data_IF_663071801660
#
_entry.id   IF_663071801660
#
_cell.length_a   1.000
_cell.length_b   1.000
_cell.length_c   1.000
_cell.angle_alpha   90.00
_cell.angle_beta   90.00
_cell.angle_gamma   90.00
#
_symmetry.space_group_name_H-M   'P 1'
#
loop_
_entity.id
_entity.type
_entity.pdbx_description
1 polymer ?
#
# COMPACT_ATOMS: atom_id res chain seq x y z
N UNK A 1 -14.47 -24.29 -4.24
CA UNK A 1 -16.06 -23.34 -4.52
C UNK A 1 -15.56 -22.21 -3.52
N UNK A 2 -15.30 -22.35 -2.33
CA UNK A 2 -15.33 -21.78 -0.96
C UNK A 2 -14.65 -20.54 -1.08
N UNK A 3 -13.97 -20.38 -1.68
CA UNK A 3 -12.56 -19.12 -1.72
C UNK A 3 -13.73 -17.46 -2.11
N UNK A 4 -14.45 -17.75 -3.33
CA UNK A 4 -15.11 -17.04 -3.80
C UNK A 4 -15.97 -15.88 -2.88
N UNK A 5 -16.35 -16.24 -1.17
CA UNK A 5 -17.25 -16.13 -0.72
C UNK A 5 -16.79 -14.74 0.11
N UNK A 6 -15.83 -14.65 0.80
CA UNK A 6 -14.76 -13.69 1.34
C UNK A 6 -14.96 -12.74 0.54
N UNK A 7 -14.17 -12.44 -0.74
CA UNK A 7 -14.25 -11.50 -1.55
C UNK A 7 -15.45 -10.63 -2.17
N UNK A 8 -16.20 -11.78 -2.05
CA UNK A 8 -17.94 -11.08 -2.35
C UNK A 8 -19.02 -10.50 -0.97
N UNK A 9 -18.62 -10.98 -0.26
CA UNK A 9 -18.75 -10.13 0.80
C UNK A 9 -18.53 -8.96 1.45
N UNK A 10 -17.13 -9.01 0.92
CA UNK A 10 -16.66 -7.37 1.27
C UNK A 10 -16.95 -6.73 -0.07
N UNK A 11 -17.09 -7.61 -1.17
CA UNK A 11 -17.62 -5.99 -1.90
C UNK A 11 -18.95 -5.48 -1.82
N UNK A 12 -19.50 -6.86 -1.41
CA UNK A 12 -21.15 -6.50 -1.23
C UNK A 12 -20.84 -5.23 0.30
N UNK A 13 -20.31 -5.48 1.09
CA UNK A 13 -20.54 -4.23 2.39
C UNK A 13 -19.72 -3.19 2.01
N UNK A 14 -18.65 -3.33 1.03
CA UNK A 14 -17.81 -1.92 0.39
C UNK A 14 -19.07 -0.95 0.03
N UNK A 15 -20.16 -1.81 -1.24
CA UNK A 15 -21.35 -0.85 -2.18
C UNK A 15 -22.30 -0.67 -0.92
N UNK A 16 -22.25 -1.31 -0.12
CA UNK A 16 -23.30 -0.67 1.46
C UNK A 16 -22.72 0.68 1.53
N UNK A 17 -21.32 1.02 1.81
CA UNK A 17 -20.71 1.86 2.26
C UNK A 17 -20.38 3.16 1.41
N UNK A 18 -20.89 2.70 0.08
CA UNK A 18 -20.76 3.80 -1.03
C UNK A 18 -20.71 4.96 -0.73
N UNK A 19 -19.77 5.99 -0.94
CA UNK A 19 -20.05 7.54 -0.80
C UNK A 19 -19.74 8.49 -2.39
N UNK A 20 -20.73 8.54 -3.67
CA UNK A 20 -20.87 8.77 -4.84
C UNK A 20 -19.78 9.91 -4.70
N UNK A 21 -20.27 11.00 -3.93
CA UNK A 21 -19.70 12.16 -4.18
C UNK A 21 -17.87 12.64 -3.48
N UNK A 22 -18.24 11.55 -2.68
CA UNK A 22 -16.56 10.99 -2.25
C UNK A 22 -15.72 10.48 -3.08
N UNK A 23 -16.24 9.56 -3.95
CA UNK A 23 -15.56 8.45 -5.27
C UNK A 23 -15.30 9.39 -6.19
N UNK A 24 -16.59 10.63 -6.77
CA UNK A 24 -15.98 11.91 -7.83
C UNK A 24 -14.80 12.55 -7.72
N UNK A 25 -14.97 13.24 -6.27
CA UNK A 25 -13.72 13.64 -5.75
C UNK A 25 -12.59 12.57 -5.81
N UNK A 26 -12.64 11.22 -5.49
CA UNK A 26 -10.97 10.32 -5.82
C UNK A 26 -11.27 9.81 -6.98
N UNK A 27 -12.03 10.08 -7.78
CA UNK A 27 -11.68 9.68 -9.25
C UNK A 27 -10.52 11.14 -10.00
N UNK A 28 -10.51 12.58 -9.32
CA UNK A 28 -10.38 13.55 -9.85
C UNK A 28 -8.67 13.38 -9.05
N UNK A 29 -8.59 12.95 -8.17
CA UNK A 29 -6.78 13.05 -7.80
C UNK A 29 -6.45 11.81 -7.99
N UNK A 30 -6.73 11.08 -8.60
CA UNK A 30 -6.02 9.20 -8.54
C UNK A 30 -6.52 9.14 -9.92
N UNK A 31 -5.71 9.92 -11.86
CA UNK A 31 -5.96 9.68 -12.91
C UNK A 31 -5.85 8.69 -13.29
N UNK A 32 -4.41 7.96 -12.17
CA UNK A 32 -4.23 6.54 -12.82
C UNK A 32 -5.19 5.33 -12.75
N UNK A 33 -6.24 5.28 -12.25
CA UNK A 33 -7.40 4.50 -11.78
C UNK A 33 -8.32 4.78 -12.41
N UNK A 34 -9.17 3.37 -12.72
CA UNK A 34 -10.28 3.86 -14.16
C UNK A 34 -11.61 3.94 -12.75
N UNK A 35 -12.09 4.95 -12.87
CA UNK A 35 -13.55 5.32 -12.42
C UNK A 35 -14.24 4.97 -12.18
N UNK A 36 -14.89 3.70 -12.97
CA UNK A 36 -15.53 2.87 -12.72
C UNK A 36 -15.20 1.40 -11.79
N UNK A 37 -14.00 1.58 -11.48
CA UNK A 37 -13.30 0.43 -10.30
C UNK A 37 -13.41 1.49 -8.51
N UNK A 38 -14.01 2.28 -8.58
CA UNK A 38 -13.87 3.45 -7.63
C UNK A 38 -15.42 3.10 -7.16
N UNK A 39 -15.35 2.73 -5.64
CA UNK A 39 -16.42 2.84 -5.21
C UNK A 39 -16.93 3.78 -4.26
N UNK A 40 -15.78 4.32 -3.61
CA UNK A 40 -15.79 5.58 -3.31
C UNK A 40 -16.12 5.09 -1.33
N UNK A 41 -15.49 4.36 -0.88
CA UNK A 41 -15.98 4.17 0.52
C UNK A 41 -15.15 5.30 1.23
N UNK A 42 -15.28 5.72 2.39
CA UNK A 42 -14.52 6.97 3.31
C UNK A 42 -13.43 6.06 3.64
N UNK A 43 -12.05 6.68 3.75
CA UNK A 43 -10.84 6.04 4.78
C UNK A 43 -11.34 5.35 6.04
N UNK A 44 -11.71 6.46 7.15
CA UNK A 44 -11.95 5.93 8.77
C UNK A 44 -12.90 4.84 8.65
N UNK A 45 -14.06 4.62 7.33
CA UNK A 45 -14.12 3.09 7.53
C UNK A 45 -13.83 2.33 6.86
N UNK A 46 -13.06 2.45 5.65
CA UNK A 46 -12.11 1.41 5.71
C UNK A 46 -11.07 0.78 6.34
N UNK A 47 -10.73 1.61 7.67
CA UNK A 47 -9.91 1.46 8.53
C UNK A 47 -10.63 0.99 9.40
N UNK A 48 -11.71 1.05 10.04
CA UNK A 48 -12.78 0.10 10.54
C UNK A 48 -12.61 -1.59 10.54
N UNK A 49 -13.35 -0.95 9.06
CA UNK A 49 -13.47 -2.80 8.50
C UNK A 49 -11.87 -3.48 8.49
N UNK A 50 -10.82 -2.90 8.28
CA UNK A 50 -9.66 -3.35 8.30
C UNK A 50 -9.41 -4.60 9.83
N UNK A 51 -9.79 -3.70 10.73
CA UNK A 51 -9.66 -4.08 12.06
C UNK A 51 -10.81 -5.17 12.22
N UNK A 52 -11.62 -5.35 11.71
CA UNK A 52 -12.83 -6.37 12.13
C UNK A 52 -12.43 -7.56 11.05
N UNK A 53 -12.12 -7.27 9.63
CA UNK A 53 -11.37 -7.93 8.69
C UNK A 53 -9.95 -8.93 8.84
N UNK A 54 -8.86 -7.88 9.85
CA UNK A 54 -7.39 -8.52 10.42
C UNK A 54 -8.20 -9.44 11.09
N UNK A 55 -9.40 -10.57 11.84
CA UNK A 55 -9.47 -10.75 13.30
C UNK A 55 -9.76 -11.99 12.58
N UNK A 56 -10.66 -11.89 10.99
CA UNK A 56 -11.67 -13.07 10.41
C UNK A 56 -10.57 -14.18 10.31
N UNK A 57 -10.74 -14.96 10.31
CA UNK A 57 -10.15 -16.39 10.30
C UNK A 57 -9.60 -17.05 8.64
N UNK A 58 -10.17 -16.74 7.69
CA UNK A 58 -10.24 -17.20 6.46
C UNK A 58 -9.44 -15.77 5.76
N UNK A 59 -9.28 -14.66 6.09
CA UNK A 59 -8.91 -12.92 5.42
C UNK A 59 -8.14 -13.55 4.39
N UNK A 60 -6.71 -14.13 4.66
CA UNK A 60 -5.92 -14.74 3.85
C UNK A 60 -6.67 -14.76 2.58
N UNK A 61 -7.48 -16.19 2.63
CA UNK A 61 -8.58 -15.57 0.67
C UNK A 61 -8.31 -14.66 0.12
N UNK A 62 -8.94 -13.46 0.85
CA UNK A 62 -9.20 -12.23 0.29
C UNK A 62 -7.68 -11.70 -0.16
N UNK A 63 -6.83 -11.73 0.82
CA UNK A 63 -5.58 -11.19 0.24
C UNK A 63 -4.58 -11.87 -0.34
N UNK A 64 -5.11 -13.18 -1.07
CA UNK A 64 -4.91 -13.94 -1.99
C UNK A 64 -5.47 -13.87 -3.22
N UNK A 65 -6.50 -13.46 -3.38
CA UNK A 65 -7.56 -13.00 -4.25
C UNK A 65 -7.09 -12.03 -5.18
N UNK A 66 -5.51 -12.05 -5.77
CA UNK A 66 -5.52 -10.92 -6.65
C UNK A 66 -5.30 -10.94 -7.82
N UNK A 67 -5.35 -10.29 -8.75
CA UNK A 67 -5.91 -9.17 -8.69
C UNK A 67 -7.62 -8.52 -7.79
N UNK A 68 -7.65 -7.48 -7.48
CA UNK A 68 -8.68 -6.77 -7.02
C UNK A 68 -9.45 -6.09 -7.86
N UNK A 69 -10.77 -5.82 -7.81
CA UNK A 69 -11.55 -5.56 -8.92
C UNK A 69 -11.51 -4.21 -8.34
N UNK A 70 -11.82 -3.84 -7.43
CA UNK A 70 -11.92 -2.23 -7.31
C UNK A 70 -10.73 -1.78 -6.37
N UNK A 71 -10.80 -0.58 -6.55
CA UNK A 71 -9.34 0.31 -6.02
C UNK A 71 -9.81 0.52 -4.54
N UNK A 72 -11.13 0.43 -3.70
CA UNK A 72 -11.69 0.37 -2.10
C UNK A 72 -11.12 -0.79 -1.32
N UNK A 73 -10.93 -2.30 -2.47
CA UNK A 73 -10.54 -3.46 -2.27
C UNK A 73 -9.06 -2.94 -1.69
N UNK A 74 -8.31 -2.66 -2.37
CA UNK A 74 -6.86 -2.17 -2.64
C UNK A 74 -6.12 -1.48 -1.53
N UNK A 75 -7.36 -0.62 -1.26
CA UNK A 75 -6.81 0.47 0.21
C UNK A 75 -7.43 -0.78 1.35
N UNK A 76 -8.32 -1.39 1.31
CA UNK A 76 -8.72 -2.55 2.95
C UNK A 76 -7.67 -3.29 2.72
N UNK A 77 -7.15 -4.13 1.57
CA UNK A 77 -6.01 -4.93 1.36
C UNK A 77 -4.51 -4.10 2.12
N UNK A 78 -4.34 -2.80 1.87
CA UNK A 78 -3.31 -2.09 2.48
C UNK A 78 -3.42 -2.01 3.82
N UNK A 79 -4.59 -1.28 4.39
CA UNK A 79 -4.53 -1.58 5.87
C UNK A 79 -4.75 -2.95 6.66
N UNK A 80 -5.29 -3.56 6.45
CA UNK A 80 -5.27 -5.01 6.73
C UNK A 80 -3.75 -5.17 7.00
N UNK A 81 -2.70 -5.63 5.95
CA UNK A 81 -1.93 -5.97 5.89
C UNK A 81 -0.61 -4.64 6.61
N UNK A 82 -1.45 -3.94 6.94
CA UNK A 82 -0.59 -2.78 7.71
C UNK A 82 -0.95 -2.78 9.70
N UNK A 83 -2.03 -4.02 9.55
CA UNK A 83 -2.21 -4.30 11.17
C UNK A 83 -1.49 -5.72 11.25
N UNK A 84 -0.80 -6.36 10.50
CA UNK A 84 0.09 -7.53 10.89
C UNK A 84 1.14 -7.65 11.71
N UNK A 85 1.09 -8.13 12.60
CA UNK A 85 1.83 -8.18 13.95
C UNK A 85 3.61 -8.66 13.98
N UNK A 86 3.43 -9.94 13.08
CA UNK A 86 4.39 -10.52 12.74
C UNK A 86 5.41 -9.92 11.33
N UNK A 87 6.71 -9.90 11.55
CA UNK A 87 7.46 -9.31 10.72
C UNK A 87 7.64 -9.91 9.49
N UNK A 88 7.68 -11.34 9.29
CA UNK A 88 8.54 -12.00 8.14
C UNK A 88 6.73 -12.13 7.48
N UNK A 89 5.45 -12.75 8.23
CA UNK A 89 4.11 -12.34 7.32
C UNK A 89 4.41 -11.39 7.23
N UNK A 90 4.12 -10.11 7.43
CA UNK A 90 3.83 -8.79 6.91
C UNK A 90 4.35 -8.44 5.79
N UNK A 91 6.38 -8.77 5.41
CA UNK A 91 6.84 -8.66 4.58
C UNK A 91 6.72 -9.82 3.42
N UNK A 92 6.14 -11.04 3.80
CA UNK A 92 5.74 -11.62 2.82
C UNK A 92 4.69 -11.09 1.64
N UNK A 93 3.08 -10.82 2.85
CA UNK A 93 1.96 -10.02 2.52
C UNK A 93 2.58 -8.72 1.25
N UNK A 94 3.49 -7.90 1.71
CA UNK A 94 3.78 -6.69 1.43
C UNK A 94 4.12 -6.72 0.11
N UNK A 95 5.20 -7.92 -0.10
CA UNK A 95 6.12 -8.69 -1.26
C UNK A 95 5.01 -9.07 -2.25
N UNK A 96 3.59 -9.61 -1.89
CA UNK A 96 3.32 -10.34 -2.85
C UNK A 96 1.79 -9.10 -3.56
N UNK A 97 1.56 -8.02 -2.74
CA UNK A 97 1.06 -7.09 -3.10
C UNK A 97 1.58 -5.32 -3.79
N UNK A 98 2.53 -5.91 -3.56
CA UNK A 98 3.11 -4.52 -4.47
C UNK A 98 3.00 -4.53 -5.77
N UNK A 99 3.14 -5.81 -6.62
CA UNK A 99 2.89 -5.99 -7.78
C UNK A 99 1.46 -5.51 -8.35
N UNK A 100 0.56 -5.27 -7.54
CA UNK A 100 -0.62 -4.97 -8.21
C UNK A 100 -1.34 -3.43 -7.78
N UNK A 101 0.03 -2.71 -7.28
CA UNK A 101 -0.61 -1.52 -7.05
C UNK A 101 -0.22 -0.80 -8.13
N UNK A 102 -1.16 0.53 -8.52
CA UNK A 102 -1.39 0.90 -10.02
C UNK A 102 -1.35 2.16 -9.53
N UNK A 103 -1.33 2.70 -7.90
CA UNK A 103 -1.53 3.74 -7.67
C UNK A 103 -1.01 4.57 -6.76
N UNK A 104 -0.33 6.13 -6.54
CA UNK A 104 -0.04 6.50 -5.31
C UNK A 104 -0.93 5.89 -4.32
N UNK A 105 -2.24 6.58 -4.20
CA UNK A 105 -2.75 6.43 -2.79
C UNK A 105 -3.04 5.23 -2.14
N UNK A 106 -2.97 4.01 -2.78
CA UNK A 106 -2.51 2.73 -1.99
C UNK A 106 -1.49 2.33 -1.67
N UNK A 107 -0.57 2.70 -2.62
CA UNK A 107 0.98 2.86 -2.28
C UNK A 107 1.11 3.45 -0.99
N UNK A 108 1.04 5.02 -0.73
CA UNK A 108 1.56 5.71 0.53
C UNK A 108 0.60 5.13 1.61
N UNK A 109 -0.96 4.36 1.54
CA UNK A 109 -1.45 3.88 2.73
C UNK A 109 -0.83 2.81 3.65
N UNK A 110 -0.35 2.09 2.40
CA UNK A 110 0.27 0.76 3.20
C UNK A 110 1.45 0.90 3.80
N UNK A 111 1.66 1.35 4.65
CA UNK A 111 2.60 1.47 6.09
C UNK A 111 2.43 0.46 7.49
N UNK A 112 2.94 -0.68 6.93
CA UNK A 112 2.93 -1.61 8.40
C UNK A 112 3.89 -0.96 9.54
N UNK A 113 3.05 -0.97 10.51
CA UNK A 113 3.29 -0.90 11.77
C UNK A 113 4.58 -1.59 12.30
N UNK A 114 4.77 -2.87 12.04
CA UNK A 114 5.32 -3.87 12.55
C UNK A 114 7.16 -3.48 12.13
N UNK A 115 7.26 -2.74 11.01
CA UNK A 115 8.31 -1.89 9.99
C UNK A 115 9.29 -0.92 11.10
N UNK A 116 8.31 -0.36 11.85
CA UNK A 116 9.23 0.65 12.85
C UNK A 116 10.01 0.00 13.59
N UNK A 117 9.54 -1.33 14.53
CA UNK A 117 10.39 -1.79 14.75
C UNK A 117 11.34 -2.99 14.82
N UNK A 118 11.30 -2.93 13.43
CA UNK A 118 12.50 -4.32 12.90
C UNK A 118 13.23 -3.74 11.33
N UNK A 119 13.72 -2.53 11.84
CA UNK A 119 14.53 -1.55 11.10
C UNK A 119 15.48 -1.73 9.86
N UNK A 120 16.62 -2.97 11.39
CA UNK A 120 17.55 -3.79 10.93
C UNK A 120 17.38 -4.70 10.16
N UNK A 121 15.85 -5.42 10.03
CA UNK A 121 15.73 -6.08 9.08
C UNK A 121 15.36 -6.04 7.59
N UNK A 122 14.42 -4.51 7.76
CA UNK A 122 14.06 -3.93 6.43
C UNK A 122 14.49 -3.38 5.66
N UNK A 123 16.19 -3.04 6.23
CA UNK A 123 16.93 -2.29 4.93
C UNK A 123 17.52 -2.81 3.88
N UNK A 124 17.54 -4.49 3.92
CA UNK A 124 17.63 -5.39 2.81
C UNK A 124 16.49 -5.47 1.58
N UNK A 125 15.06 -5.58 2.87
CA UNK A 125 13.98 -5.42 1.52
C UNK A 125 13.52 -3.92 0.81
N UNK A 126 14.19 -3.19 1.30
CA UNK A 126 14.25 -1.65 0.51
C UNK A 126 14.79 -1.30 -0.28
N UNK A 127 16.27 -1.84 -0.55
CA UNK A 127 16.95 -1.80 -1.33
C UNK A 127 16.47 -2.72 -2.52
N UNK A 128 15.88 -4.05 -2.48
CA UNK A 128 15.22 -4.61 -3.34
C UNK A 128 14.42 -3.43 -4.01
N UNK A 129 13.06 -3.09 -3.59
CA UNK A 129 12.09 -2.07 -3.60
C UNK A 129 12.78 -0.93 -4.68
N UNK A 130 13.80 -0.14 -4.05
CA UNK A 130 13.95 1.34 -4.79
C UNK A 130 14.83 0.96 -6.24
N UNK A 131 15.51 -0.61 -6.29
CA UNK A 131 16.22 -0.68 -7.66
C UNK A 131 15.09 -1.92 -8.33
N UNK A 132 13.92 -1.60 -8.06
CA UNK A 132 12.59 -2.21 -8.73
C UNK A 132 12.46 -1.72 -10.00
N UNK A 133 12.05 -2.07 -11.38
CA UNK A 133 11.69 -1.72 -12.28
C UNK A 133 10.18 -1.56 -12.36
N UNK A 134 9.92 -1.32 -11.03
CA UNK A 134 7.94 -0.94 -11.18
C UNK A 134 8.23 0.25 -10.39
N UNK A 135 7.22 0.97 -11.26
CA UNK A 135 6.72 2.32 -10.40
C UNK A 135 6.77 2.41 -8.99
N UNK A 136 5.51 1.74 -8.59
CA UNK A 136 4.55 2.11 -7.47
C UNK A 136 5.65 1.26 -6.23
N UNK A 137 6.88 -0.02 -6.87
CA UNK A 137 7.24 -0.86 -5.48
C UNK A 137 8.47 0.39 -5.35
N UNK A 138 8.89 1.15 -6.73
CA UNK A 138 10.27 1.79 -6.30
C UNK A 138 9.61 2.94 -5.51
N UNK A 139 8.57 3.53 -5.31
CA UNK A 139 7.84 4.62 -4.51
C UNK A 139 7.78 4.21 -3.60
N UNK A 140 6.73 2.66 -3.21
CA UNK A 140 6.92 2.56 -2.16
C UNK A 140 8.16 2.36 -0.81
N UNK A 141 9.83 1.38 -1.88
CA UNK A 141 11.03 1.71 -1.37
C UNK A 141 11.28 2.90 -0.74
N UNK A 142 11.29 4.19 -1.60
CA UNK A 142 11.67 5.30 -1.09
C UNK A 142 10.68 6.08 0.18
N UNK A 143 9.64 5.33 0.11
CA UNK A 143 8.27 6.33 1.09
C UNK A 143 8.68 5.36 2.16
N UNK A 144 9.30 3.70 2.45
CA UNK A 144 9.66 3.29 3.79
C UNK A 144 11.10 4.05 4.18
N UNK A 145 11.95 4.53 3.35
CA UNK A 145 13.13 5.26 3.52
C UNK A 145 12.60 6.48 4.37
N UNK A 146 11.66 7.44 4.06
CA UNK A 146 11.18 8.51 4.12
C UNK A 146 10.66 8.13 5.70
N UNK A 147 9.55 7.10 5.67
CA UNK A 147 8.91 7.29 6.89
C UNK A 147 9.81 6.55 8.26
N UNK A 148 11.48 5.55 8.04
CA UNK A 148 11.82 4.80 9.42
C UNK A 148 13.27 5.20 9.46
N UNK A 149 13.76 6.01 8.28
CA UNK A 149 15.18 6.50 8.16
C UNK A 149 16.02 7.40 8.23
N UNK A 150 14.79 8.50 8.37
CA UNK A 150 15.09 10.15 8.90
C UNK A 150 15.88 10.55 9.96
N UNK A 151 15.03 9.80 10.92
CA UNK A 151 15.30 10.41 12.11
C UNK A 151 16.56 9.80 12.89
N UNK A 152 15.96 8.79 13.62
CA UNK A 152 17.31 8.05 14.49
C UNK A 152 17.75 6.87 13.63
N UNK A 153 17.11 6.16 12.84
CA UNK A 153 18.36 5.37 12.16
C UNK A 153 18.88 5.85 10.74
N UNK A 154 19.12 7.50 10.60
CA UNK A 154 19.78 7.65 9.69
C UNK A 154 20.87 7.42 9.45
N UNK A 155 20.87 7.38 7.75
CA UNK A 155 22.45 7.20 7.30
C UNK A 155 22.76 7.72 6.10
N UNK A 156 23.32 8.40 5.70
CA UNK A 156 23.86 9.21 4.47
C UNK A 156 23.67 8.24 2.99
N UNK A 157 24.03 6.40 3.54
CA UNK A 157 23.73 5.77 2.35
C UNK A 157 22.31 5.66 1.96
N UNK A 158 21.74 5.73 2.67
CA UNK A 158 20.23 5.67 2.12
C UNK A 158 20.08 7.22 0.99
N UNK A 159 20.52 8.76 1.48
CA UNK A 159 20.44 9.45 1.14
C UNK A 159 20.90 9.24 -0.24
N UNK A 160 22.43 8.70 -0.39
CA UNK A 160 22.91 8.25 -2.02
C UNK A 160 22.42 7.09 -2.15
N UNK A 161 21.95 6.29 -2.04
CA UNK A 161 21.17 5.28 -2.87
C UNK A 161 19.38 5.89 -3.41
N UNK A 162 19.01 7.19 -2.88
CA UNK A 162 17.75 7.74 -3.18
C UNK A 162 18.39 8.35 -4.35
N UNK A 163 19.48 9.44 -4.10
CA UNK A 163 19.88 10.13 -5.34
C UNK A 163 20.65 9.11 -6.73
N UNK A 164 20.98 8.48 -6.61
CA UNK A 164 21.39 7.35 -7.58
C UNK A 164 19.96 6.97 -8.58
N UNK A 165 18.69 6.80 -8.03
CA UNK A 165 18.12 6.93 -9.14
C UNK A 165 17.42 7.62 -9.83
N UNK A 166 17.60 7.26 -11.35
CA UNK A 166 16.96 7.80 -12.25
C UNK A 166 15.79 7.36 -13.00
N UNK A 167 14.77 7.76 -12.81
CA UNK A 167 13.60 7.69 -13.65
C UNK A 167 12.91 8.76 -14.36
N UNK A 168 11.73 8.65 -15.26
CA UNK A 168 11.17 9.18 -16.12
C UNK A 168 9.73 9.14 -15.62
N UNK A 169 9.59 8.35 -14.49
CA UNK A 169 8.35 8.55 -13.98
C UNK A 169 8.36 9.50 -12.88
N UNK A 170 6.64 10.12 -13.42
CA UNK A 170 5.99 11.42 -12.47
C UNK A 170 6.28 10.70 -10.80
N UNK A 171 5.97 9.51 -10.80
CA UNK A 171 5.46 9.36 -9.67
C UNK A 171 6.91 8.88 -8.42
N UNK A 172 7.38 8.23 -9.43
CA UNK A 172 8.93 7.82 -8.38
C UNK A 172 9.51 9.59 -8.65
N UNK A 173 9.74 10.28 -9.23
CA UNK A 173 10.46 11.39 -9.04
C UNK A 173 9.50 12.34 -8.16
N UNK A 174 8.18 11.94 -7.99
CA UNK A 174 7.78 12.75 -6.65
C UNK A 174 8.16 12.58 -5.42
N UNK A 175 8.15 11.01 -5.44
CA UNK A 175 8.64 10.39 -3.61
C UNK A 175 10.37 10.87 -3.88
N UNK A 176 10.92 10.36 -4.41
CA UNK A 176 12.53 11.39 -4.54
C UNK A 176 12.67 12.68 -4.11
N UNK A 177 11.84 13.66 -4.53
CA UNK A 177 11.87 15.32 -4.21
C UNK A 177 11.10 15.03 -2.50
N UNK A 178 9.61 14.07 -2.69
CA UNK A 178 9.36 14.01 -0.94
C UNK A 178 10.26 14.02 -0.15
N UNK A 179 11.37 12.43 0.07
CA UNK A 179 12.22 12.21 0.50
C UNK A 179 13.42 13.06 0.82
N UNK A 180 13.63 14.26 -0.19
CA UNK A 180 14.61 15.08 -0.01
C UNK A 180 14.05 16.53 0.57
N UNK A 181 12.90 16.92 0.55
CA UNK A 181 12.29 17.84 1.29
C UNK A 181 12.09 17.71 2.81
N UNK A 182 12.14 16.06 3.46
CA UNK A 182 11.41 16.24 4.70
C UNK A 182 12.63 16.43 5.19
#
# INVERSE_FOLDING_TARGET
MKAKNITKEIQTELFEKQDKKYRDFQVKLIPTVKPETIIGVRTPLLRSLAKTYAEYEKIDLFLNDLPHSYFDENQLHSFIISLTKDFDKCLGQVNDFLPYIDNWATCDQLSPKVFAKNTDKLAGDIKNWIFSDRTYTVRYGIGMLMQHFLDENFDEKYLKQVAEIKSEDYYVNMMIAWYFAT
#
